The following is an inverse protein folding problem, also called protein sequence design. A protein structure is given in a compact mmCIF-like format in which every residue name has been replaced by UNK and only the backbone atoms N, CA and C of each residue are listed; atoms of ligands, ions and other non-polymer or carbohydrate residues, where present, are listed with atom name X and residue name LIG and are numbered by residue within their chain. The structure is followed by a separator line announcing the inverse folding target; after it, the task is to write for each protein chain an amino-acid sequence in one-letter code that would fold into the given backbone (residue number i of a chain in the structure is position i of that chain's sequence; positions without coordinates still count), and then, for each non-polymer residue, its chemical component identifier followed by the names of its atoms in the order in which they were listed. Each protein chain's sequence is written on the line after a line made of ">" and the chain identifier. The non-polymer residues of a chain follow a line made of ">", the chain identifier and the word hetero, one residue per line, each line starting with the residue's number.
data_IF_379231840258
#
_entry.id   IF_379231840258
#
_cell.length_a   1.000
_cell.length_b   1.000
_cell.length_c   1.000
_cell.angle_alpha   90.00
_cell.angle_beta   90.00
_cell.angle_gamma   90.00
#
_symmetry.space_group_name_H-M   'P 1'
#
loop_
_entity.id
_entity.type
_entity.pdbx_description
1 polymer ?
#
# COMPACT_ATOMS: atom_id res chain seq x y z
N UNK A 1 17.78 3.03 12.73
CA UNK A 1 16.88 3.13 11.98
C UNK A 1 15.89 1.58 11.71
N UNK A 2 14.89 1.36 12.53
CA UNK A 2 14.36 -0.20 12.47
C UNK A 2 13.78 -0.48 10.77
N UNK A 3 13.90 -1.30 10.60
CA UNK A 3 12.67 -2.31 9.17
C UNK A 3 11.41 -1.56 9.15
N UNK A 4 10.71 -1.12 9.47
CA UNK A 4 9.47 -0.30 9.83
C UNK A 4 9.33 1.14 9.45
N UNK A 5 10.58 1.85 9.85
CA UNK A 5 11.18 3.05 9.34
C UNK A 5 11.38 3.03 7.87
N UNK A 6 12.47 2.10 7.24
CA UNK A 6 12.83 2.01 6.35
C UNK A 6 11.67 1.89 4.85
N UNK A 7 10.82 0.58 5.62
CA UNK A 7 9.43 0.52 4.64
C UNK A 7 8.73 1.75 4.55
N UNK A 8 8.74 2.66 5.41
CA UNK A 8 7.67 3.62 5.53
C UNK A 8 8.18 5.12 4.71
N UNK A 9 9.72 4.87 4.56
CA UNK A 9 10.50 5.78 3.69
C UNK A 9 10.16 5.55 2.61
N UNK A 10 9.91 4.56 1.83
CA UNK A 10 9.81 4.37 0.47
C UNK A 10 8.73 4.63 -0.37
N UNK A 11 9.25 5.33 -1.26
CA UNK A 11 8.94 6.15 -2.35
C UNK A 11 7.10 6.00 -2.63
N UNK A 12 7.01 5.00 -2.79
CA UNK A 12 5.76 4.02 -3.52
C UNK A 12 4.92 3.52 -1.97
N UNK A 13 5.18 3.69 -1.02
CA UNK A 13 4.43 3.63 0.12
C UNK A 13 4.14 4.63 0.13
N UNK A 14 4.50 5.83 0.62
CA UNK A 14 3.90 7.03 0.57
C UNK A 14 3.11 7.81 -0.29
N UNK A 15 3.55 6.77 -1.41
CA UNK A 15 2.18 7.00 -2.76
C UNK A 15 1.10 6.80 -2.44
N UNK A 16 1.16 5.65 -2.19
CA UNK A 16 0.20 4.49 -1.58
C UNK A 16 -0.63 4.96 -0.62
N UNK A 17 -0.19 5.84 0.28
CA UNK A 17 -1.06 6.22 1.33
C UNK A 17 -1.75 7.46 0.80
N UNK A 18 -0.77 8.05 0.08
CA UNK A 18 -1.73 9.64 -0.06
C UNK A 18 -2.58 9.46 -0.77
N UNK A 19 -2.65 8.47 -2.26
CA UNK A 19 -3.98 8.36 -3.17
C UNK A 19 -5.08 7.33 -2.13
N UNK A 20 -4.48 6.62 -1.27
CA UNK A 20 -5.63 6.24 0.14
C UNK A 20 -6.65 7.22 0.12
N UNK A 21 -5.95 8.07 1.02
CA UNK A 21 -6.61 9.26 1.53
C UNK A 21 -7.03 10.48 1.10
N UNK A 22 -6.57 10.45 -0.45
CA UNK A 22 -7.43 10.75 -1.54
C UNK A 22 -8.74 10.39 -1.83
N UNK A 23 -8.99 9.21 -2.13
CA UNK A 23 -9.58 7.93 -2.14
C UNK A 23 -11.23 8.06 -1.62
N UNK A 24 -12.25 8.66 -2.23
CA UNK A 24 -13.71 9.01 -1.83
C UNK A 24 -14.17 7.68 -1.05
N UNK A 25 -14.33 6.51 -2.11
CA UNK A 25 -15.15 5.02 -1.61
C UNK A 25 -14.13 4.73 -0.86
N UNK A 26 -13.22 4.93 -0.78
CA UNK A 26 -11.78 4.11 0.53
C UNK A 26 -12.04 4.84 1.46
N UNK A 27 -12.72 5.88 1.55
CA UNK A 27 -12.90 6.46 2.88
C UNK A 27 -13.79 6.26 3.52
N UNK A 28 -14.81 6.16 2.82
CA UNK A 28 -16.23 5.74 3.35
C UNK A 28 -16.44 4.39 3.33
N UNK A 29 -15.40 3.14 2.92
CA UNK A 29 -15.79 2.30 3.25
C UNK A 29 -14.95 1.65 4.56
N UNK A 30 -13.61 2.73 5.12
CA UNK A 30 -12.86 2.35 6.00
C UNK A 30 -13.31 3.01 7.38
N UNK A 31 -14.06 4.55 7.06
CA UNK A 31 -13.98 5.20 7.98
C UNK A 31 -13.22 5.96 8.32
N UNK A 32 -13.07 7.34 8.71
CA UNK A 32 -12.25 7.71 9.40
C UNK A 32 -12.10 8.33 10.79
N UNK A 33 -10.76 8.44 11.39
CA UNK A 33 -9.70 8.43 10.91
C UNK A 33 -8.96 6.98 10.00
N UNK A 34 -8.39 6.96 9.34
CA UNK A 34 -7.43 6.01 8.79
C UNK A 34 -6.69 5.79 9.54
N UNK A 35 -5.83 4.24 10.13
CA UNK A 35 -4.61 4.08 11.07
C UNK A 35 -4.07 2.43 9.55
N UNK A 36 -2.67 3.30 10.07
CA UNK A 36 -2.01 2.53 9.06
C UNK A 36 -0.96 1.88 10.18
N UNK A 37 -0.73 0.40 10.44
CA UNK A 37 -0.27 -0.93 11.39
C UNK A 37 1.22 -0.60 10.52
N UNK A 38 1.64 -1.53 11.58
CA UNK A 38 3.16 -2.37 10.94
C UNK A 38 2.87 -3.35 10.18
N UNK A 39 4.05 -3.59 8.92
CA UNK A 39 3.63 -4.63 7.88
C UNK A 39 4.44 -5.70 8.67
N UNK A 40 3.53 -6.92 8.55
CA UNK A 40 4.62 -8.41 8.59
C UNK A 40 5.97 -8.43 7.77
N UNK A 41 6.82 -8.18 8.25
CA UNK A 41 8.24 -8.52 7.65
C UNK A 41 9.04 -9.97 7.22
N UNK A 42 7.89 -10.53 8.25
CA UNK A 42 8.45 -12.01 8.26
C UNK A 42 7.54 -12.62 6.81
N UNK A 43 6.35 -12.53 6.40
CA UNK A 43 5.55 -12.35 5.16
C UNK A 43 6.38 -11.43 3.88
N UNK A 44 7.52 -12.38 3.78
CA UNK A 44 8.25 -12.45 2.32
C UNK A 44 7.59 -12.64 1.25
N UNK A 45 6.74 -13.46 1.13
CA UNK A 45 5.80 -13.64 0.13
C UNK A 45 5.10 -12.91 -0.33
N UNK A 46 4.71 -11.41 0.58
CA UNK A 46 3.63 -10.92 0.13
C UNK A 46 4.39 -9.34 0.59
N UNK A 47 5.19 -9.48 1.33
CA UNK A 47 6.13 -8.24 1.52
C UNK A 47 7.51 -7.95 0.96
N UNK A 48 8.23 -7.71 0.19
CA UNK A 48 9.75 -7.56 -0.75
C UNK A 48 9.35 -6.31 -1.63
N UNK A 49 10.89 -5.75 -1.33
CA UNK A 49 11.47 -4.85 -2.32
C UNK A 49 12.16 -5.69 -3.19
N UNK A 50 12.01 -5.90 -4.42
CA UNK A 50 13.07 -6.59 -5.19
C UNK A 50 13.52 -5.32 -5.88
N UNK A 51 14.47 -5.48 -6.90
CA UNK A 51 15.63 -4.78 -7.85
C UNK A 51 14.33 -4.02 -8.54
N UNK A 52 13.57 -4.47 -9.30
CA UNK A 52 12.60 -3.47 -10.54
C UNK A 52 10.93 -3.61 -10.31
N UNK A 53 10.73 -4.72 -9.21
CA UNK A 53 9.21 -4.36 -8.58
C UNK A 53 9.31 -4.44 -6.98
N UNK A 54 7.80 -4.43 -6.53
CA UNK A 54 8.07 -4.61 -4.86
C UNK A 54 6.40 -4.78 -4.97
N UNK A 55 6.21 -5.57 -3.70
CA UNK A 55 5.01 -5.71 -3.46
C UNK A 55 4.71 -5.53 -1.77
N UNK A 56 4.01 -4.64 -1.28
CA UNK A 56 3.59 -4.27 -0.03
C UNK A 56 2.40 -4.89 0.33
N UNK A 57 2.56 -5.35 1.62
CA UNK A 57 0.29 -5.74 1.93
C UNK A 57 0.45 -5.20 3.62
N UNK A 58 -0.04 -4.10 3.09
CA UNK A 58 -0.27 -2.93 4.64
C UNK A 58 -1.40 -3.15 5.33
N UNK A 59 -1.58 -3.24 6.71
CA UNK A 59 -2.86 -3.24 7.00
C UNK A 59 -3.23 -2.15 7.53
N UNK A 60 -4.50 -2.06 7.56
CA UNK A 60 -5.12 -0.30 7.89
C UNK A 60 -6.59 -0.73 8.33
N UNK A 61 -6.61 0.24 9.03
CA UNK A 61 -8.21 0.15 9.84
C UNK A 61 -8.50 1.52 10.05
N UNK A 62 -10.25 1.98 9.98
CA UNK A 62 -10.42 2.69 10.26
C UNK A 62 -12.13 2.80 11.12
N UNK A 63 -12.74 3.73 11.58
CA UNK A 63 -13.85 3.20 12.39
C UNK A 63 -14.96 2.29 11.92
N UNK A 64 -15.21 2.09 10.47
CA UNK A 64 -15.99 1.29 9.79
C UNK A 64 -15.48 -0.02 9.56
N UNK A 65 -14.26 -0.61 8.95
CA UNK A 65 -13.75 -1.72 8.27
C UNK A 65 -12.34 -1.34 8.76
N UNK A 66 -11.53 -2.79 8.26
CA UNK A 66 -10.25 -2.93 8.29
C UNK A 66 -10.41 -3.97 7.02
N UNK A 67 -8.70 -3.37 6.90
CA UNK A 67 -8.33 -4.73 5.41
C UNK A 67 -6.67 -4.45 5.21
N UNK A 68 -6.66 -4.75 3.94
CA UNK A 68 -4.98 -5.36 4.01
C UNK A 68 -5.05 -3.95 2.07
N UNK A 69 -3.97 -3.14 2.52
CA UNK A 69 -3.63 -2.17 1.09
C UNK A 69 -2.74 -3.21 0.19
N UNK A 70 -2.84 -3.24 -0.69
CA UNK A 70 -2.07 -4.42 -1.51
C UNK A 70 -1.36 -3.28 -2.65
N UNK A 71 -0.03 -2.59 -2.06
CA UNK A 71 0.81 -1.82 -2.73
C UNK A 71 1.80 -2.47 -4.02
N UNK A 72 1.18 -2.74 -4.70
CA UNK A 72 2.18 -2.53 -6.52
C UNK A 72 3.10 -1.71 -6.71
N UNK A 73 4.59 -1.96 -6.93
CA UNK A 73 5.44 -0.85 -7.54
C UNK A 73 6.36 -1.59 -8.80
N UNK A 74 6.22 -0.61 -9.26
CA UNK A 74 7.54 -0.97 -10.29
C UNK A 74 8.25 0.59 -10.77
N UNK A 75 9.57 0.20 -11.06
CA UNK A 75 10.83 0.80 -11.42
C UNK A 75 11.23 0.43 -13.14
N UNK A 76 11.38 1.18 -13.99
CA UNK A 76 12.59 1.00 -15.25
C UNK A 76 13.87 0.22 -15.09
N UNK A 77 14.61 1.27 -14.24
CA UNK A 77 15.92 0.74 -14.11
C UNK A 77 16.00 0.47 -12.38
N UNK A 78 17.40 0.35 -12.01
CA UNK A 78 17.95 0.49 -11.00
C UNK A 78 18.12 1.55 -10.06
N UNK A 79 17.89 2.28 -11.11
CA UNK A 79 18.70 3.61 -11.09
C UNK A 79 17.36 5.17 -10.38
N UNK A 80 16.07 4.33 -10.76
CA UNK A 80 15.02 4.70 -10.86
C UNK A 80 14.33 4.52 -9.55
N UNK A 81 13.27 5.40 -9.21
CA UNK A 81 12.52 5.44 -7.99
C UNK A 81 11.47 4.54 -8.17
N UNK A 82 11.02 4.01 -7.58
CA UNK A 82 9.77 2.89 -7.53
C UNK A 82 8.73 3.74 -7.36
N UNK A 83 7.83 3.60 -8.16
CA UNK A 83 6.42 4.44 -8.46
C UNK A 83 5.56 2.97 -8.11
N UNK A 84 4.37 3.49 -7.73
CA UNK A 84 3.09 2.82 -7.16
C UNK A 84 2.38 2.70 -8.95
N UNK A 85 1.93 1.12 -8.72
CA UNK A 85 1.04 0.50 -10.45
C UNK A 85 0.09 0.23 -10.32
N UNK A 86 -0.61 -0.44 -8.91
CA UNK A 86 -1.47 -0.52 -8.61
C UNK A 86 -1.95 -0.80 -7.34
N UNK A 87 -2.77 0.02 -6.19
CA UNK A 87 -2.89 -0.03 -5.31
C UNK A 87 -4.52 -0.77 -5.07
N UNK A 88 -5.15 -1.77 -4.53
CA UNK A 88 -5.61 -2.24 -3.98
C UNK A 88 -6.11 -2.40 -2.57
N UNK A 89 -7.73 -2.14 -1.86
CA UNK A 89 -8.00 -2.24 -0.89
C UNK A 89 -8.81 -2.95 -0.34
N UNK A 90 -7.92 -4.70 -0.21
CA UNK A 90 -8.70 -5.87 0.39
C UNK A 90 -9.72 -5.37 1.93
N UNK A 91 -10.83 -5.43 2.23
CA UNK A 91 -11.65 -5.95 3.49
C UNK A 91 -12.57 -6.98 3.69
N UNK A 92 -13.03 -7.74 4.52
CA UNK A 92 -13.68 -8.46 4.66
C UNK A 92 -14.52 -8.85 3.85
N UNK A 93 -15.99 -8.31 3.24
CA UNK A 93 -16.52 -8.31 2.31
C UNK A 93 -16.26 -8.16 0.74
N UNK A 94 -15.52 -7.09 1.05
CA UNK A 94 -15.11 -6.45 -0.67
C UNK A 94 -14.20 -6.05 -0.65
N UNK A 95 -13.70 -5.76 -2.17
CA UNK A 95 -12.42 -5.67 -2.38
C UNK A 95 -12.35 -4.71 -3.60
N UNK A 96 -11.88 -3.24 -3.20
CA UNK A 96 -11.93 -1.90 -4.06
C UNK A 96 -10.43 -1.65 -4.74
N UNK A 97 -10.47 -1.40 -5.84
CA UNK A 97 -9.00 -1.11 -7.16
C UNK A 97 -9.04 0.36 -6.83
N UNK A 98 -8.25 0.99 -5.70
CA UNK A 98 -7.58 2.43 -5.55
C UNK A 98 -7.26 3.39 -6.80
N UNK A 99 -6.55 2.40 -7.17
CA UNK A 99 -5.38 2.76 -8.47
C UNK A 99 -4.60 1.88 -9.10
N UNK A 100 -4.65 2.14 -10.39
CA UNK A 100 -3.87 1.49 -11.55
C UNK A 100 -3.49 2.40 -12.35
N UNK A 101 -1.98 2.39 -12.79
CA UNK A 101 -1.49 3.31 -13.44
C UNK A 101 -1.39 2.62 -15.00
N UNK A 102 -1.76 3.60 -15.74
CA UNK A 102 -2.06 2.97 -16.89
C UNK A 102 -0.35 2.64 -18.02
N UNK A 103 -0.06 1.60 -18.65
CA UNK A 103 1.16 1.31 -18.64
C UNK A 103 1.27 1.69 -20.37
#
# INVERSE_FOLDING_TARGET
>A
MSYQEKVRNLPHYQEALKILFEHESAKELLGTPIKVAHIDLGDRRNNYVGKLESKLLVPISGAINSGLLNIYADRPSIEDQFKAKKIRLELEEESILVYERDS
#
